data_IF_466061049039
#
_entry.id   IF_466061049039
#
_cell.length_a   1.000
_cell.length_b   1.000
_cell.length_c   1.000
_cell.angle_alpha   90.00
_cell.angle_beta   90.00
_cell.angle_gamma   90.00
#
_symmetry.space_group_name_H-M   'P 1'
#
loop_
_entity.id
_entity.type
_entity.pdbx_description
1 polymer ?
#
# COMPACT_ATOMS: atom_id res chain seq x y z
N UNK A 1 0.94 -37.66 -9.44
CA UNK A 1 1.95 -36.06 -8.97
C UNK A 1 0.80 -35.26 -9.86
N UNK A 2 0.22 -34.36 -9.43
CA UNK A 2 -0.41 -32.73 -10.34
C UNK A 2 0.62 -32.22 -10.15
N UNK A 3 1.38 -31.36 -11.28
CA UNK A 3 2.36 -30.26 -11.19
C UNK A 3 1.42 -28.89 -10.84
N UNK A 4 2.19 -28.61 -10.03
CA UNK A 4 1.89 -27.15 -9.13
C UNK A 4 2.07 -26.00 -10.61
N UNK A 5 0.91 -25.48 -10.48
CA UNK A 5 0.93 -24.98 -11.52
C UNK A 5 1.15 -23.39 -11.19
N UNK A 6 2.67 -22.77 -11.46
CA UNK A 6 2.63 -21.35 -10.37
C UNK A 6 2.61 -20.71 -11.04
N UNK A 7 1.38 -19.78 -10.43
CA UNK A 7 0.70 -18.70 -11.46
C UNK A 7 1.93 -17.87 -11.86
N UNK A 8 1.17 -17.24 -13.06
CA UNK A 8 2.48 -16.39 -13.66
C UNK A 8 2.33 -14.73 -13.10
N UNK A 9 3.41 -15.01 -11.78
CA UNK A 9 4.34 -13.86 -10.81
C UNK A 9 4.50 -12.90 -11.90
N UNK A 10 5.08 -13.11 -12.96
CA UNK A 10 5.85 -12.24 -14.16
C UNK A 10 4.55 -11.64 -14.63
N UNK A 11 3.04 -11.80 -14.66
CA UNK A 11 1.84 -11.46 -15.19
C UNK A 11 1.35 -9.91 -14.24
N UNK A 12 1.69 -10.31 -13.10
CA UNK A 12 1.46 -9.22 -11.78
C UNK A 12 2.28 -8.09 -12.53
N UNK A 13 3.89 -8.30 -11.82
CA UNK A 13 4.54 -7.39 -11.85
C UNK A 13 4.67 -6.91 -13.12
N UNK A 14 4.24 -7.40 -14.79
CA UNK A 14 4.15 -6.87 -16.10
C UNK A 14 3.12 -5.88 -15.69
N UNK A 15 1.56 -6.03 -15.54
CA UNK A 15 0.79 -5.26 -14.97
C UNK A 15 1.19 -4.17 -13.84
N UNK A 16 1.51 -4.36 -13.24
CA UNK A 16 2.12 -3.72 -11.96
C UNK A 16 2.90 -2.03 -12.81
N UNK A 17 4.18 -2.86 -13.63
CA UNK A 17 4.86 -1.83 -14.19
C UNK A 17 4.37 -0.51 -15.23
N UNK A 18 3.28 -1.86 -16.17
CA UNK A 18 2.71 -0.87 -17.06
C UNK A 18 1.51 0.22 -16.71
N UNK A 19 0.85 -0.47 -15.53
CA UNK A 19 0.42 0.55 -15.03
C UNK A 19 1.02 2.45 -14.69
N UNK A 20 1.97 1.62 -13.71
CA UNK A 20 2.61 2.95 -13.76
C UNK A 20 3.26 3.61 -15.05
N UNK A 21 3.87 3.02 -15.55
CA UNK A 21 4.36 3.81 -17.09
C UNK A 21 2.62 4.41 -18.03
N UNK A 22 1.80 4.04 -17.61
CA UNK A 22 0.59 4.70 -18.39
C UNK A 22 0.25 6.13 -17.33
N UNK A 23 1.13 6.59 -16.22
CA UNK A 23 0.78 7.61 -15.75
C UNK A 23 0.92 8.64 -16.79
N UNK A 24 0.19 9.86 -16.76
CA UNK A 24 0.16 11.24 -17.87
C UNK A 24 1.37 12.11 -16.81
N UNK A 25 2.34 12.38 -17.82
CA UNK A 25 3.34 12.95 -17.23
C UNK A 25 2.62 14.58 -16.37
N UNK A 26 2.21 14.29 -15.32
CA UNK A 26 1.21 15.70 -14.97
C UNK A 26 2.60 16.23 -14.33
N UNK A 27 2.59 17.64 -15.08
CA UNK A 27 3.34 18.82 -14.47
C UNK A 27 3.29 18.31 -12.86
N UNK A 28 4.37 18.73 -12.09
CA UNK A 28 4.46 18.72 -10.65
C UNK A 28 3.59 19.31 -10.04
N UNK A 29 2.52 19.59 -9.03
CA UNK A 29 2.00 20.35 -8.78
C UNK A 29 2.93 21.57 -7.70
N UNK A 30 2.74 22.64 -7.43
CA UNK A 30 3.24 23.26 -6.93
C UNK A 30 2.04 24.20 -5.48
N UNK A 31 2.41 22.49 -4.97
CA UNK A 31 1.70 22.02 -3.48
C UNK A 31 2.82 21.03 -2.59
N UNK A 32 2.50 21.30 -1.43
CA UNK A 32 3.66 20.18 -0.37
C UNK A 32 3.09 19.01 -0.69
N UNK A 33 4.34 18.52 -0.91
CA UNK A 33 4.03 16.68 -1.04
C UNK A 33 2.73 16.19 0.05
N UNK A 34 3.24 16.79 1.67
CA UNK A 34 2.16 16.14 2.55
C UNK A 34 1.44 17.19 2.77
N UNK A 35 0.54 16.75 3.55
CA UNK A 35 -0.68 17.67 4.60
C UNK A 35 0.11 17.82 5.70
N UNK A 36 -0.35 19.29 6.19
CA UNK A 36 0.44 19.67 7.18
C UNK A 36 -0.20 18.32 8.34
N UNK A 37 -0.13 18.17 9.26
CA UNK A 37 -0.34 17.36 10.27
C UNK A 37 -1.82 17.65 11.02
N UNK A 38 -2.30 18.59 10.67
CA UNK A 38 -3.30 18.78 11.32
C UNK A 38 -4.27 18.22 9.95
N UNK A 39 -4.07 18.69 8.95
CA UNK A 39 -4.77 18.23 7.44
C UNK A 39 -4.96 16.64 7.11
N UNK A 40 -3.79 15.98 8.44
CA UNK A 40 -4.02 14.59 8.09
C UNK A 40 -5.25 13.76 9.06
N UNK A 41 -5.88 14.53 9.64
CA UNK A 41 -6.59 14.35 10.61
C UNK A 41 -6.25 14.00 12.04
N UNK A 42 -6.85 13.09 13.12
CA UNK A 42 -6.68 12.19 14.08
C UNK A 42 -6.03 11.19 13.81
N UNK A 43 -5.14 10.27 14.65
CA UNK A 43 -4.64 8.86 14.88
C UNK A 43 -5.66 7.60 14.32
N UNK A 44 -6.83 8.43 15.39
CA UNK A 44 -8.21 7.31 15.12
C UNK A 44 -9.04 7.68 14.20
N UNK A 45 -8.57 7.92 13.32
CA UNK A 45 -9.64 8.81 12.11
C UNK A 45 -9.77 7.47 11.40
N UNK A 46 -10.75 7.13 10.67
CA UNK A 46 -11.36 5.94 9.73
C UNK A 46 -11.00 5.35 8.67
N UNK A 47 -10.22 6.97 8.15
CA UNK A 47 -9.55 6.10 6.91
C UNK A 47 -8.09 5.84 7.29
N UNK A 48 -7.52 6.02 8.28
CA UNK A 48 -5.93 5.72 9.30
C UNK A 48 -6.70 3.73 9.54
N UNK A 49 -7.85 3.44 9.96
CA UNK A 49 -8.10 2.17 10.27
C UNK A 49 -8.00 1.42 9.35
N UNK A 50 -9.00 1.97 7.78
CA UNK A 50 -8.59 1.14 6.44
C UNK A 50 -7.68 1.05 5.60
N UNK A 51 -6.45 2.26 6.14
CA UNK A 51 -5.28 1.94 5.89
C UNK A 51 -4.31 1.06 6.55
N UNK A 52 -4.58 0.68 7.86
CA UNK A 52 -4.23 0.18 8.19
C UNK A 52 -5.04 -1.77 8.45
N UNK A 53 -6.06 -1.67 8.25
CA UNK A 53 -6.72 -2.94 8.08
C UNK A 53 -6.80 -3.23 6.80
N UNK A 54 -6.42 -2.74 5.56
CA UNK A 54 -6.04 -3.39 4.20
C UNK A 54 -5.11 -3.76 4.05
N UNK A 55 -3.63 -2.69 4.67
CA UNK A 55 -2.27 -3.34 4.45
C UNK A 55 -2.28 -4.76 5.62
N UNK A 56 -2.83 -4.84 6.65
CA UNK A 56 -2.57 -6.03 7.24
C UNK A 56 -3.26 -6.96 6.30
N UNK A 57 -4.88 -6.82 5.83
CA UNK A 57 -4.98 -7.99 5.08
C UNK A 57 -4.31 -8.26 3.56
N UNK A 58 -3.30 -7.49 3.65
CA UNK A 58 -2.45 -7.80 2.04
C UNK A 58 -1.46 -8.44 2.56
N UNK A 59 -0.86 -8.20 3.14
CA UNK A 59 0.50 -8.88 3.97
C UNK A 59 0.38 -10.40 4.18
N UNK A 60 -0.90 -10.47 4.81
CA UNK A 60 -1.39 -11.79 5.76
C UNK A 60 -1.34 -12.58 3.94
N UNK A 61 -2.13 -11.92 3.36
CA UNK A 61 -2.64 -12.85 2.21
C UNK A 61 -1.10 -13.39 1.34
N UNK A 62 -0.86 -12.50 0.78
CA UNK A 62 1.03 -12.88 0.60
C UNK A 62 1.83 -13.58 1.19
N UNK A 63 1.95 -13.62 2.82
CA UNK A 63 2.52 -14.62 3.51
C UNK A 63 1.88 -16.10 3.19
N UNK A 64 0.72 -16.03 3.75
CA UNK A 64 -0.64 -17.40 3.06
C UNK A 64 0.10 -17.96 1.92
N UNK A 65 0.10 -17.22 0.95
CA UNK A 65 0.94 -17.29 -0.41
C UNK A 65 2.01 -18.09 -0.62
N UNK A 66 2.83 -17.99 0.34
CA UNK A 66 4.49 -18.43 0.98
C UNK A 66 4.95 -17.25 0.26
N UNK A 67 4.71 -15.99 0.67
CA UNK A 67 6.04 -14.70 0.16
C UNK A 67 6.65 -15.01 1.89
N UNK A 68 7.93 -14.60 1.35
CA UNK A 68 8.84 -14.42 2.49
C UNK A 68 8.50 -12.60 3.21
N UNK A 69 8.66 -12.36 4.96
CA UNK A 69 7.84 -11.34 5.12
C UNK A 69 8.37 -10.20 4.69
N UNK A 70 9.86 -10.27 4.05
CA UNK A 70 9.97 -8.96 3.76
C UNK A 70 9.96 -8.46 2.37
N UNK A 71 9.08 -9.44 1.45
CA UNK A 71 8.46 -8.62 -0.06
C UNK A 71 7.40 -8.74 0.63
N UNK A 72 6.13 -9.59 1.54
CA UNK A 72 5.36 -8.86 2.21
C UNK A 72 4.83 -7.83 2.41
N UNK A 73 6.00 -7.51 3.14
CA UNK A 73 6.15 -5.95 3.71
C UNK A 73 6.46 -4.76 2.95
N UNK A 74 7.26 -5.10 1.46
CA UNK A 74 7.45 -4.31 0.80
C UNK A 74 6.53 -4.29 -0.50
N UNK A 75 5.85 -5.03 -0.50
CA UNK A 75 4.60 -5.13 -1.40
C UNK A 75 3.12 -4.51 -1.22
N UNK A 76 3.59 -4.64 0.18
CA UNK A 76 1.74 -4.13 1.28
C UNK A 76 2.44 -2.58 0.99
N UNK A 77 3.55 -2.24 1.24
CA UNK A 77 4.00 -0.48 1.68
C UNK A 77 4.25 -0.03 -0.09
N UNK A 78 4.59 -0.80 -0.93
CA UNK A 78 4.22 -0.50 -2.41
C UNK A 78 2.80 0.38 -2.89
N UNK A 79 2.05 -0.58 -2.47
CA UNK A 79 0.83 -0.05 -2.75
C UNK A 79 -0.25 0.78 -1.75
N UNK A 80 0.52 0.85 -0.61
CA UNK A 80 0.19 2.18 0.25
C UNK A 80 1.00 3.32 -0.93
N UNK A 81 2.43 3.17 -0.57
CA UNK A 81 2.81 4.32 -1.43
C UNK A 81 2.40 4.73 -3.03
N UNK A 82 1.88 3.88 -3.57
CA UNK A 82 0.89 4.24 -4.95
C UNK A 82 -0.25 5.41 -4.47
N UNK A 83 -0.83 4.32 -3.41
CA UNK A 83 -2.75 5.64 -2.89
C UNK A 83 -1.69 6.99 -2.85
N UNK A 84 -0.85 7.28 -1.74
CA UNK A 84 -0.40 8.51 -1.14
C UNK A 84 0.58 9.17 -2.69
N UNK A 85 1.06 8.96 -3.67
CA UNK A 85 1.16 9.56 -4.72
C UNK A 85 0.08 9.78 -5.81
N UNK A 86 -1.15 8.52 -5.79
CA UNK A 86 -2.32 9.43 -6.51
C UNK A 86 -3.16 10.24 -5.79
N UNK A 87 -3.06 10.08 -4.12
CA UNK A 87 -3.63 11.64 -3.64
C UNK A 87 -2.84 12.80 -3.66
N UNK A 88 -1.82 12.88 -4.14
CA UNK A 88 -0.88 13.81 -4.55
C UNK A 88 -1.20 14.48 -5.69
N UNK A 89 -0.66 13.55 -6.62
CA UNK A 89 -0.93 13.99 -7.99
C UNK A 89 -2.27 14.33 -8.81
N UNK A 90 -3.19 13.22 -8.37
CA UNK A 90 -4.51 13.50 -8.73
C UNK A 90 -5.56 13.47 -8.12
N UNK A 91 -6.03 13.38 -7.05
CA UNK A 91 -7.07 13.42 -6.15
C UNK A 91 -7.05 15.09 -6.56
N UNK A 92 -8.90 15.33 -6.63
CA UNK A 92 -9.03 16.61 -6.46
C UNK A 92 -8.67 17.49 -5.77
N UNK A 93 -8.45 18.79 -6.02
CA UNK A 93 -8.34 19.67 -4.49
C UNK A 93 -8.76 20.31 -3.50
N UNK A 94 -10.15 19.83 -4.05
CA UNK A 94 -11.38 20.42 -2.74
C UNK A 94 -11.48 19.26 -2.01
N UNK A 95 -11.20 17.71 -2.17
CA UNK A 95 -10.98 16.69 -1.55
C UNK A 95 -9.44 16.50 -0.84
N UNK A 96 -9.09 17.88 -0.61
CA UNK A 96 -7.70 17.95 0.20
C UNK A 96 -6.75 17.06 -0.57
N UNK A 97 -6.06 17.51 -1.40
CA UNK A 97 -5.06 16.77 -2.08
C UNK A 97 -3.51 17.18 -1.24
N UNK A 98 -3.02 15.81 -1.38
CA UNK A 98 -1.74 15.79 -0.26
C UNK A 98 -1.81 14.28 -0.16
N UNK A 99 -0.20 13.61 0.18
CA UNK A 99 -0.12 12.56 0.53
C UNK A 99 0.04 12.56 2.17
N UNK A 100 -0.43 11.36 3.17
CA UNK A 100 -0.93 11.74 4.22
C UNK A 100 0.42 10.47 4.87
N UNK A 101 1.44 10.95 5.59
CA UNK A 101 2.59 10.50 6.37
C UNK A 101 2.03 9.65 7.22
N UNK A 102 0.87 9.83 8.16
CA UNK A 102 -0.09 9.19 8.96
C UNK A 102 -0.43 8.14 8.48
N UNK A 103 -0.97 8.04 7.20
CA UNK A 103 -1.81 6.90 6.46
C UNK A 103 -0.52 5.78 5.87
N UNK A 104 1.10 6.22 5.56
CA UNK A 104 1.57 5.51 5.33
C UNK A 104 2.28 4.69 6.76
N UNK A 105 2.37 5.70 7.86
CA UNK A 105 2.60 5.02 9.38
C UNK A 105 1.44 3.71 9.47
N UNK A 106 0.25 3.76 9.43
CA UNK A 106 -0.81 2.90 9.39
C UNK A 106 -0.68 1.63 8.20
N UNK A 107 -0.16 1.79 7.01
CA UNK A 107 0.23 0.92 6.13
C UNK A 107 0.80 0.14 6.65
N UNK A 108 2.36 0.56 7.16
CA UNK A 108 3.84 -0.22 7.85
C UNK A 108 2.99 -1.06 9.04
N UNK A 109 2.42 -0.19 9.95
CA UNK A 109 1.42 -0.99 11.06
C UNK A 109 1.01 -2.19 10.66
N UNK A 110 -0.42 -1.72 10.05
CA UNK A 110 -1.23 -3.15 9.16
C UNK A 110 -0.14 -3.98 8.86
N UNK A 111 0.77 -3.97 7.94
CA UNK A 111 1.76 -4.84 7.33
C UNK A 111 2.29 -5.29 8.08
N UNK A 112 3.27 -5.49 8.79
CA UNK A 112 3.63 -5.89 10.06
C UNK A 112 2.87 -6.49 11.01
N UNK A 113 1.60 -6.22 11.48
CA UNK A 113 0.53 -7.09 11.86
C UNK A 113 0.10 -8.30 11.19
N UNK A 114 -0.12 -8.22 9.79
CA UNK A 114 -0.57 -9.02 8.70
C UNK A 114 0.17 -10.00 8.94
N UNK A 115 1.39 -9.59 8.35
CA UNK A 115 2.97 -10.55 8.80
C UNK A 115 3.04 -11.51 10.29
N UNK A 116 3.05 -11.23 11.43
CA UNK A 116 3.06 -11.20 12.38
C UNK A 116 1.99 -12.41 12.62
N UNK A 117 0.90 -12.05 12.43
CA UNK A 117 -0.14 -13.34 12.69
C UNK A 117 0.08 -14.59 11.95
N UNK A 118 0.15 -14.43 10.64
CA UNK A 118 0.25 -15.71 9.38
C UNK A 118 1.60 -16.48 10.26
N UNK A 119 2.64 -15.40 10.71
CA UNK A 119 4.08 -16.25 11.18
C UNK A 119 3.70 -16.72 12.54
N UNK A 120 2.91 -16.14 13.58
CA UNK A 120 2.20 -16.91 14.56
C UNK A 120 1.45 -18.41 14.40
N UNK A 121 0.45 -18.31 12.84
CA UNK A 121 0.25 -19.41 12.90
C UNK A 121 0.72 -20.48 11.92
N UNK A 122 1.94 -20.45 11.48
CA UNK A 122 2.63 -21.14 10.91
C UNK A 122 3.55 -22.16 12.16
N UNK A 123 3.47 -22.12 12.98
CA UNK A 123 3.95 -22.37 14.24
C UNK A 123 3.52 -23.87 14.74
#
# INVERSE_FOLDING_TARGET
>A
MRPKRRAPRRAILVLLAAAFAALPCVPAPATPLFLSSTGQGPWLASDKELHFAGSLAIAASLRVEGENRKRAVAATLGVGLFKEAYDWALKPRRMGRGASWKDLAADLAGALAGVAIVSALDH
#
